data_IF_925775766905
#
_entry.id   IF_925775766905
#
_cell.length_a   1.000
_cell.length_b   1.000
_cell.length_c   1.000
_cell.angle_alpha   90.00
_cell.angle_beta   90.00
_cell.angle_gamma   90.00
#
_symmetry.space_group_name_H-M   'P 1'
#
loop_
_entity.id
_entity.type
_entity.pdbx_description
1 polymer ?
#
# COMPACT_ATOMS: atom_id res chain seq x y z
N UNK A 1 9.70 -24.40 24.75
CA UNK A 1 8.75 -24.73 23.76
C UNK A 1 8.57 -23.84 22.75
N UNK A 2 8.70 -23.76 21.70
CA UNK A 2 8.58 -23.23 20.26
C UNK A 2 7.07 -23.34 20.09
N UNK A 3 6.33 -22.66 20.24
CA UNK A 3 4.92 -22.83 20.22
C UNK A 3 4.67 -22.66 18.62
N UNK A 4 3.55 -23.68 18.56
CA UNK A 4 3.59 -24.72 17.23
C UNK A 4 2.55 -23.98 15.76
N UNK A 5 2.05 -22.62 16.18
CA UNK A 5 1.99 -21.24 15.54
C UNK A 5 3.11 -20.78 14.77
N UNK A 6 4.22 -20.75 15.33
CA UNK A 6 5.49 -19.88 15.08
C UNK A 6 5.64 -20.84 14.02
N UNK A 7 6.14 -22.26 14.22
CA UNK A 7 6.53 -22.93 14.03
C UNK A 7 5.96 -23.66 12.29
N UNK A 8 5.01 -23.29 12.51
CA UNK A 8 3.84 -23.05 11.19
C UNK A 8 3.88 -21.90 10.07
N UNK A 9 4.57 -21.07 10.82
CA UNK A 9 4.83 -19.37 10.17
C UNK A 9 5.79 -19.57 9.61
N UNK A 10 7.07 -20.38 10.76
CA UNK A 10 8.64 -20.22 9.76
C UNK A 10 8.22 -21.34 8.64
N UNK A 11 7.73 -22.09 9.00
CA UNK A 11 7.71 -23.18 7.83
C UNK A 11 6.57 -22.81 6.58
N UNK A 12 5.84 -22.14 6.35
CA UNK A 12 5.36 -21.50 5.59
C UNK A 12 6.46 -20.44 5.02
N UNK A 13 6.95 -19.49 5.77
CA UNK A 13 7.85 -18.68 5.44
C UNK A 13 8.94 -19.33 4.35
N UNK A 14 9.65 -20.59 4.90
CA UNK A 14 10.49 -21.40 4.19
C UNK A 14 10.21 -22.34 3.54
N UNK A 15 8.97 -22.70 3.18
CA UNK A 15 8.32 -23.28 2.13
C UNK A 15 8.39 -22.16 1.13
N UNK A 16 7.83 -21.06 1.43
CA UNK A 16 7.75 -19.74 0.42
C UNK A 16 8.89 -19.81 -0.50
N UNK A 17 9.96 -19.73 0.73
CA UNK A 17 11.50 -19.26 -0.11
C UNK A 17 11.68 -20.50 -0.38
N UNK A 18 11.83 -21.64 -0.46
CA UNK A 18 12.62 -22.79 -1.23
C UNK A 18 11.61 -22.95 -2.30
N UNK A 19 9.70 -22.90 -2.64
CA UNK A 19 9.79 -22.81 -3.99
C UNK A 19 9.54 -21.68 -4.51
N UNK A 20 10.61 -20.54 -4.14
CA UNK A 20 10.91 -19.49 -4.78
C UNK A 20 12.29 -20.11 -5.85
N UNK A 21 13.15 -20.40 -4.81
CA UNK A 21 14.47 -21.03 -5.47
C UNK A 21 13.90 -21.54 -6.60
N UNK A 22 12.88 -22.92 -6.74
CA UNK A 22 12.77 -23.78 -8.28
C UNK A 22 12.14 -23.03 -9.12
N UNK A 23 11.94 -21.97 -8.90
CA UNK A 23 11.39 -21.20 -10.66
C UNK A 23 13.25 -20.76 -10.81
N UNK A 24 14.05 -21.04 -10.41
CA UNK A 24 15.33 -20.00 -11.40
C UNK A 24 15.82 -20.86 -12.18
N UNK A 25 14.93 -20.88 -13.32
CA UNK A 25 16.14 -21.21 -15.15
C UNK A 25 15.20 -20.33 -15.97
N UNK A 26 15.27 -19.17 -15.99
CA UNK A 26 15.57 -18.26 -17.45
C UNK A 26 15.45 -16.68 -16.61
N UNK A 27 16.73 -15.75 -17.01
CA UNK A 27 16.44 -14.74 -17.71
C UNK A 27 16.11 -13.47 -16.92
N UNK A 28 16.26 -13.56 -16.01
CA UNK A 28 14.76 -11.91 -14.68
C UNK A 28 15.68 -11.61 -13.80
N UNK A 29 16.71 -11.60 -13.86
CA UNK A 29 17.52 -11.32 -12.99
C UNK A 29 17.65 -9.45 -12.52
N UNK A 30 17.26 -8.54 -13.70
CA UNK A 30 17.22 -7.32 -13.29
C UNK A 30 16.00 -6.73 -12.18
N UNK A 31 14.73 -7.42 -12.93
CA UNK A 31 12.96 -7.23 -12.21
C UNK A 31 13.05 -7.69 -10.89
N UNK A 32 13.47 -9.40 -10.75
CA UNK A 32 13.66 -9.32 -9.73
C UNK A 32 13.79 -8.42 -8.57
N UNK A 33 14.99 -8.09 -8.31
CA UNK A 33 15.91 -7.41 -7.57
C UNK A 33 14.85 -5.93 -7.10
N UNK A 34 14.47 -5.60 -8.22
CA UNK A 34 13.73 -4.35 -8.20
C UNK A 34 12.31 -4.44 -7.04
N UNK A 35 11.54 -5.85 -7.50
CA UNK A 35 10.49 -5.98 -6.62
C UNK A 35 10.82 -6.39 -5.27
N UNK A 36 12.00 -7.02 -5.23
CA UNK A 36 12.22 -7.47 -3.84
C UNK A 36 12.76 -6.29 -2.71
N UNK A 37 13.24 -5.15 -3.26
CA UNK A 37 13.90 -3.85 -2.52
C UNK A 37 12.59 -3.32 -2.36
N UNK A 38 11.67 -2.93 -3.49
CA UNK A 38 10.54 -2.15 -3.39
C UNK A 38 9.46 -2.91 -2.55
N UNK A 39 9.45 -3.91 -1.86
CA UNK A 39 8.49 -4.93 -1.29
C UNK A 39 9.13 -4.99 0.41
N UNK A 40 10.43 -4.81 0.18
CA UNK A 40 10.89 -4.99 1.75
C UNK A 40 11.13 -3.22 2.15
N UNK A 41 11.12 -2.42 1.23
CA UNK A 41 10.70 -0.50 1.66
C UNK A 41 9.45 -0.54 2.35
N UNK A 42 8.34 -1.19 1.40
CA UNK A 42 6.77 -1.31 1.97
C UNK A 42 6.20 -1.82 3.17
N UNK A 43 7.27 -2.95 3.33
CA UNK A 43 7.14 -3.71 4.91
C UNK A 43 7.58 -2.90 5.82
N UNK A 44 8.57 -2.08 5.86
CA UNK A 44 9.65 -1.50 6.43
C UNK A 44 8.19 -0.11 7.23
N UNK A 45 7.66 0.88 6.08
CA UNK A 45 6.77 1.54 6.02
C UNK A 45 5.33 1.22 7.08
N UNK A 46 4.83 -0.15 6.39
CA UNK A 46 3.64 -0.77 7.01
C UNK A 46 4.01 -0.86 8.99
N UNK A 47 5.42 -1.20 9.05
CA UNK A 47 5.81 -1.74 10.18
C UNK A 47 5.57 -1.09 11.28
N UNK A 48 6.72 0.27 10.32
CA UNK A 48 6.39 1.51 11.69
C UNK A 48 5.13 2.60 11.67
N UNK A 49 4.61 2.09 10.85
CA UNK A 49 2.91 2.71 11.05
C UNK A 49 1.74 2.22 11.70
N UNK A 50 1.91 0.88 11.68
CA UNK A 50 1.10 0.25 12.63
C UNK A 50 1.47 -0.89 13.78
N UNK A 51 2.71 -1.06 13.55
CA UNK A 51 3.53 -1.81 14.37
C UNK A 51 2.87 -3.23 14.45
N UNK A 52 4.32 -4.03 14.91
CA UNK A 52 3.75 -5.65 14.76
C UNK A 52 4.46 -6.47 16.07
N UNK A 53 3.53 -6.93 16.42
CA UNK A 53 3.50 -8.01 16.99
C UNK A 53 4.89 -7.67 19.04
N UNK A 54 4.51 -6.54 19.08
CA UNK A 54 5.58 -6.24 20.55
C UNK A 54 6.90 -5.89 20.24
N UNK A 55 7.29 -5.63 18.84
CA UNK A 55 8.66 -5.43 19.00
C UNK A 55 9.28 -3.96 18.14
N UNK A 56 8.18 -3.18 17.56
CA UNK A 56 8.70 -1.81 16.91
C UNK A 56 7.40 -1.08 17.62
N UNK A 57 7.53 -0.17 18.32
CA UNK A 57 6.83 1.30 18.84
C UNK A 57 6.14 1.43 17.57
N UNK A 58 5.13 2.12 17.17
CA UNK A 58 4.97 3.07 15.90
C UNK A 58 5.68 4.73 16.11
N UNK A 59 6.17 4.82 15.00
CA UNK A 59 6.74 5.70 14.61
C UNK A 59 6.52 6.35 13.22
N UNK A 60 6.37 7.22 13.13
CA UNK A 60 5.51 7.97 11.97
C UNK A 60 6.71 8.70 11.47
N UNK A 61 7.54 9.04 11.93
CA UNK A 61 8.71 9.52 11.19
C UNK A 61 9.90 8.96 10.79
N UNK A 62 9.79 7.86 11.34
CA UNK A 62 10.42 6.56 10.24
C UNK A 62 9.64 5.87 9.39
N UNK A 63 8.33 5.72 9.63
CA UNK A 63 7.55 5.44 8.74
C UNK A 63 7.34 6.21 7.20
N UNK A 64 7.30 7.44 7.44
CA UNK A 64 7.56 8.84 6.73
C UNK A 64 8.72 8.18 5.64
N UNK A 65 10.19 8.39 6.08
CA UNK A 65 11.31 8.07 5.91
C UNK A 65 11.27 7.07 4.72
N UNK A 66 11.03 5.94 5.38
CA UNK A 66 10.67 4.37 4.17
C UNK A 66 9.55 4.26 3.16
N UNK A 67 8.61 5.20 3.60
CA UNK A 67 7.53 5.29 2.12
C UNK A 67 8.31 6.16 0.98
N UNK A 68 8.86 7.37 1.42
CA UNK A 68 9.77 8.33 1.00
C UNK A 68 11.15 7.82 -0.32
N UNK A 69 11.84 6.70 0.56
CA UNK A 69 12.83 6.07 -0.16
C UNK A 69 11.59 4.82 -1.19
N UNK A 70 10.68 4.36 -0.58
CA UNK A 70 9.74 3.51 -1.52
C UNK A 70 9.13 3.94 -2.57
N UNK A 71 8.66 4.89 -2.47
CA UNK A 71 8.03 6.08 -3.33
C UNK A 71 9.25 6.44 -4.40
N UNK A 72 10.58 6.66 -4.12
CA UNK A 72 11.47 6.83 -5.19
C UNK A 72 12.05 5.63 -5.94
N UNK A 73 11.13 4.38 -5.59
CA UNK A 73 11.52 3.34 -6.43
C UNK A 73 10.08 3.46 -7.39
N UNK A 74 9.01 3.72 -7.31
CA UNK A 74 7.67 3.74 -7.97
C UNK A 74 7.05 2.67 -7.23
N UNK A 75 6.87 2.33 -5.94
CA UNK A 75 5.70 1.65 -4.92
C UNK A 75 4.77 1.91 -4.98
N UNK A 76 3.39 2.26 -5.67
CA UNK A 76 2.31 2.87 -5.68
C UNK A 76 1.29 2.19 -4.01
N UNK A 77 1.72 1.52 -3.49
CA UNK A 77 1.23 1.21 -2.48
C UNK A 77 1.91 1.65 -1.53
N UNK A 78 2.84 2.10 -1.19
CA UNK A 78 4.06 3.40 -0.57
C UNK A 78 2.96 4.78 -0.57
N UNK A 79 3.08 4.91 -2.05
CA UNK A 79 2.21 6.41 -1.95
C UNK A 79 1.01 6.65 -1.42
N UNK A 80 0.35 5.36 -1.28
CA UNK A 80 -1.08 5.13 -0.93
C UNK A 80 -0.71 5.18 0.74
N UNK A 81 0.31 4.81 1.41
CA UNK A 81 0.71 4.95 3.07
C UNK A 81 0.66 6.33 3.07
N UNK A 82 1.83 6.82 2.11
CA UNK A 82 1.91 8.52 2.27
C UNK A 82 0.76 9.69 2.55
N UNK A 83 -0.52 9.11 1.34
CA UNK A 83 -1.37 9.63 1.58
C UNK A 83 -2.40 9.72 2.47
N UNK A 84 -2.48 7.95 2.68
CA UNK A 84 -3.33 7.89 4.23
C UNK A 84 -2.46 8.99 5.74
N UNK A 85 -1.17 8.89 5.47
CA UNK A 85 -0.66 9.68 6.91
C UNK A 85 -1.24 10.99 6.68
N UNK A 86 -1.08 11.60 5.66
CA UNK A 86 -1.52 13.08 5.37
C UNK A 86 -3.24 13.00 5.45
N UNK A 87 -4.01 12.31 5.48
CA UNK A 87 -5.28 11.95 5.51
C UNK A 87 -5.87 12.04 6.71
N UNK A 88 -5.03 11.57 7.85
CA UNK A 88 -4.84 11.24 8.77
C UNK A 88 -4.09 12.40 9.85
N UNK A 89 -3.56 12.83 9.40
CA UNK A 89 -2.73 13.20 10.25
C UNK A 89 -1.46 12.91 11.01
N UNK A 90 -1.33 11.24 10.35
CA UNK A 90 -0.09 10.80 11.19
C UNK A 90 1.39 10.81 11.31
N UNK A 91 1.38 11.70 12.46
CA UNK A 91 2.93 12.12 12.80
C UNK A 91 3.56 13.67 11.88
N UNK A 92 2.63 14.03 11.30
CA UNK A 92 2.02 15.45 10.81
C UNK A 92 0.61 15.80 10.72
N UNK A 93 0.82 17.35 10.55
CA UNK A 93 -0.55 17.54 10.25
C UNK A 93 -1.72 17.08 9.34
N UNK A 94 -2.78 17.38 9.57
CA UNK A 94 -3.36 16.97 8.28
C UNK A 94 -3.46 17.59 6.95
N UNK A 95 -3.28 17.14 5.79
CA UNK A 95 -3.29 17.43 4.91
C UNK A 95 -3.57 16.93 3.61
N UNK A 96 -5.10 17.62 3.82
CA UNK A 96 -5.78 16.73 2.27
C UNK A 96 -5.69 17.08 1.17
N UNK A 97 -5.01 18.13 0.21
CA UNK A 97 -4.08 18.60 -0.59
C UNK A 97 -3.05 17.49 -0.57
N UNK A 98 -2.04 17.45 0.05
CA UNK A 98 -1.24 16.45 -0.05
C UNK A 98 -1.66 15.18 -0.45
N UNK A 99 -2.70 14.60 0.81
CA UNK A 99 -3.20 12.86 0.54
C UNK A 99 -3.90 13.22 -0.67
N UNK A 100 -4.82 13.98 -1.13
CA UNK A 100 -5.03 13.70 -2.69
C UNK A 100 -4.27 13.57 -3.79
N UNK A 101 -2.69 14.12 -3.52
CA UNK A 101 -1.57 14.46 -4.76
C UNK A 101 -1.34 12.94 -4.87
N UNK A 102 -1.01 12.38 -3.31
CA UNK A 102 -0.24 11.17 -3.32
C UNK A 102 -1.25 9.62 -3.93
N UNK A 103 -2.69 10.05 -3.38
CA UNK A 103 -3.98 8.87 -3.71
C UNK A 103 -3.90 8.87 -5.14
N UNK A 104 -3.65 10.34 -5.93
CA UNK A 104 -3.52 10.73 -7.65
C UNK A 104 -2.32 10.39 -8.37
N UNK A 105 -1.20 10.10 -7.48
CA UNK A 105 -0.03 9.35 -8.09
C UNK A 105 -0.48 7.28 -8.03
N UNK A 106 -0.62 7.06 -7.11
CA UNK A 106 -0.93 6.16 -6.78
C UNK A 106 -2.11 5.48 -8.04
N UNK A 107 -3.01 5.85 -8.44
CA UNK A 107 -4.24 5.62 -8.57
C UNK A 107 -4.03 5.85 -10.27
N UNK A 108 -3.36 6.02 -10.30
CA UNK A 108 -2.22 6.19 -12.06
C UNK A 108 -1.65 4.98 -12.17
N UNK A 109 -1.40 4.43 -11.58
CA UNK A 109 -0.20 3.32 -11.34
C UNK A 109 -1.57 2.04 -11.30
N UNK A 110 -2.36 2.14 -11.45
CA UNK A 110 -3.75 1.16 -11.05
C UNK A 110 -4.04 0.47 -9.42
N UNK A 111 -3.05 1.28 -8.57
CA UNK A 111 -3.79 0.81 -7.30
C UNK A 111 -4.83 1.26 -7.05
N UNK A 112 -5.95 0.22 -7.19
CA UNK A 112 -7.16 0.26 -6.82
C UNK A 112 -8.07 0.72 -4.95
N UNK A 113 -7.09 0.31 -3.93
CA UNK A 113 -7.11 1.05 -2.83
C UNK A 113 -7.20 3.11 -3.10
N UNK A 114 -6.25 3.31 -3.99
CA UNK A 114 -5.67 4.81 -4.06
C UNK A 114 -7.35 4.85 -4.99
N UNK A 115 -7.66 4.36 -6.05
CA UNK A 115 -8.93 4.36 -6.96
C UNK A 115 -9.95 5.01 -6.25
N UNK A 116 -9.89 4.15 -5.29
CA UNK A 116 -11.24 4.21 -4.22
C UNK A 116 -10.92 5.25 -3.15
N UNK A 117 -9.55 5.88 -2.66
CA UNK A 117 -9.72 6.88 -1.90
C UNK A 117 -9.82 8.20 -2.66
N UNK A 118 -9.14 8.27 -3.85
CA UNK A 118 -9.66 9.28 -4.76
C UNK A 118 -11.50 9.77 -5.08
N UNK A 119 -11.67 8.84 -5.57
CA UNK A 119 -13.16 8.24 -5.29
C UNK A 119 -14.34 9.32 -4.33
N UNK A 120 -13.59 8.65 -3.30
CA UNK A 120 -14.34 9.05 -1.90
C UNK A 120 -13.56 10.73 -1.50
N UNK A 121 -12.57 10.90 -1.86
CA UNK A 121 -12.26 12.51 -1.60
C UNK A 121 -13.26 13.54 -2.98
N UNK A 122 -13.24 13.10 -3.97
CA UNK A 122 -14.31 13.72 -5.41
C UNK A 122 -15.80 13.67 -4.20
N UNK A 123 -16.14 12.52 -3.54
CA UNK A 123 -17.47 12.95 -3.12
C UNK A 123 -17.52 14.12 -1.88
N UNK A 124 -16.31 13.66 -1.14
CA UNK A 124 -16.68 14.67 0.02
C UNK A 124 -15.85 16.03 -0.16
N UNK A 125 -14.93 16.53 -1.10
CA UNK A 125 -14.07 17.41 -1.25
C UNK A 125 -12.85 18.08 -0.39
N UNK A 126 -12.68 16.44 -0.22
CA UNK A 126 -11.30 16.54 0.41
C UNK A 126 -10.04 16.98 -0.37
N UNK A 127 -9.39 17.79 0.01
CA UNK A 127 -7.98 17.90 -0.99
C UNK A 127 -8.30 18.12 -2.57
N UNK A 128 -9.67 18.89 -2.68
CA UNK A 128 -10.35 18.66 -3.93
C UNK A 128 -11.65 19.55 -4.14
N UNK A 129 -12.23 19.93 -5.05
CA UNK A 129 -13.48 20.09 -5.28
C UNK A 129 -14.40 18.72 -5.26
N UNK A 130 -15.32 18.99 -4.97
CA UNK A 130 -16.82 18.17 -4.83
C UNK A 130 -16.76 17.42 -6.54
N UNK A 131 -17.35 16.38 -6.46
CA UNK A 131 -17.21 15.78 -7.72
C UNK A 131 -18.17 14.68 -7.88
N UNK A 132 -19.42 14.26 -8.07
CA UNK A 132 -19.94 12.84 -8.22
C UNK A 132 -19.63 12.35 -9.43
N UNK A 133 -19.44 12.72 -10.72
CA UNK A 133 -19.58 12.29 -11.59
C UNK A 133 -18.06 11.70 -12.05
N UNK A 134 -16.52 12.55 -11.29
CA UNK A 134 -15.49 11.89 -10.76
C UNK A 134 -15.51 10.98 -10.11
N UNK A 135 -16.21 11.35 -8.97
CA UNK A 135 -16.34 9.98 -7.83
C UNK A 135 -16.52 8.80 -8.52
N UNK A 136 -17.67 8.43 -9.11
CA UNK A 136 -17.72 7.71 -10.08
C UNK A 136 -16.79 6.93 -11.05
N UNK A 137 -16.08 7.51 -11.86
CA UNK A 137 -15.74 7.21 -12.23
C UNK A 137 -14.03 6.52 -11.82
N UNK A 138 -13.45 6.86 -10.80
CA UNK A 138 -12.61 6.69 -10.10
C UNK A 138 -13.48 5.22 -9.38
N UNK A 139 -14.25 5.26 -9.23
CA UNK A 139 -14.77 3.78 -8.71
C UNK A 139 -15.12 2.83 -9.20
N UNK A 140 -15.62 3.23 -10.40
CA UNK A 140 -15.87 2.13 -11.38
C UNK A 140 -13.89 1.52 -12.34
N UNK A 141 -12.96 2.69 -12.28
CA UNK A 141 -11.55 1.96 -12.40
C UNK A 141 -11.24 1.62 -10.90
N UNK A 142 -11.50 1.66 -9.84
CA UNK A 142 -11.15 0.76 -8.85
C UNK A 142 -11.26 -0.57 -8.48
N UNK A 143 -13.18 -1.15 -9.27
CA UNK A 143 -13.29 -2.01 -8.96
C UNK A 143 -13.29 -3.08 -10.35
N UNK A 144 -12.69 -2.54 -11.43
CA UNK A 144 -12.01 -2.86 -12.80
C UNK A 144 -10.65 -3.24 -12.33
N UNK A 145 -10.34 -2.44 -11.63
CA UNK A 145 -8.90 -3.20 -10.93
C UNK A 145 -8.67 -3.98 -9.59
N UNK A 146 -9.88 -4.29 -9.18
CA UNK A 146 -10.00 -5.90 -8.42
C UNK A 146 -10.47 -4.97 -6.95
N UNK A 147 -10.27 -4.12 -7.13
CA UNK A 147 -11.14 -3.28 -5.59
C UNK A 147 -12.57 -3.93 -5.13
N UNK A 148 -12.58 -4.59 -3.99
CA UNK A 148 -13.55 -5.27 -3.69
C UNK A 148 -14.40 -4.12 -2.90
N UNK A 149 -15.98 -3.66 -3.38
CA UNK A 149 -16.95 -2.99 -2.65
C UNK A 149 -17.84 -3.91 -2.11
N UNK A 150 -17.67 -3.75 -0.74
CA UNK A 150 -18.41 -4.39 -0.15
C UNK A 150 -19.80 -4.79 -0.35
N UNK A 151 -20.90 -3.75 -1.69
CA UNK A 151 -21.70 -3.81 -1.71
C UNK A 151 -22.19 -4.44 -2.95
N UNK A 152 -20.92 -4.60 -3.57
CA UNK A 152 -20.99 -5.83 -4.84
C UNK A 152 -20.47 -7.35 -4.52
N UNK A 153 -20.91 -8.07 -3.68
CA UNK A 153 -20.63 -9.17 -4.10
C UNK A 153 -21.85 -9.54 -4.96
N UNK A 154 -21.60 -9.83 -6.03
CA UNK A 154 -22.85 -10.39 -6.77
C UNK A 154 -23.18 -11.48 -6.30
N UNK A 155 -24.23 -12.53 -6.46
CA UNK A 155 -25.28 -13.11 -6.43
C UNK A 155 -24.63 -14.42 -6.48
#
# INVERSE_FOLDING_TARGET
>A
MINMKRLKYILAIFVCSLLVACQSTSGVGGSFKKNLHQQIMHSYCFKYMYGHDGAASVDYNKAYSWCAKSIITGNSSAMTLMAEMHFFGLGRDKDYEKSFYWYEQAAKLNHSHAQFMLAHSYRNGFGTEKSMVKAKDWEERALLNGHKNPVISTE
#
